data_IF_875649529992
#
_entry.id   IF_875649529992
#
_cell.length_a   1.000
_cell.length_b   1.000
_cell.length_c   1.000
_cell.angle_alpha   90.00
_cell.angle_beta   90.00
_cell.angle_gamma   90.00
#
_symmetry.space_group_name_H-M   'P 1'
#
loop_
_entity.id
_entity.type
_entity.pdbx_description
1 polymer ?
#
# COMPACT_ATOMS: atom_id res chain seq x y z
N UNK A 1 18.37 22.22 -12.93
CA UNK A 1 18.34 22.33 -11.20
C UNK A 1 17.73 20.95 -11.03
N UNK A 2 18.92 20.95 -10.17
CA UNK A 2 18.90 19.38 -9.11
C UNK A 2 18.38 19.67 -7.68
N UNK A 3 16.91 18.99 -8.17
CA UNK A 3 16.65 18.84 -6.65
C UNK A 3 16.86 17.87 -6.10
N UNK A 4 17.53 18.09 -4.70
CA UNK A 4 18.02 17.22 -3.43
C UNK A 4 17.19 16.32 -2.75
N UNK A 5 16.70 15.04 -3.26
CA UNK A 5 15.73 14.30 -2.37
C UNK A 5 16.85 14.09 -1.69
N UNK A 6 16.10 14.09 0.14
CA UNK A 6 16.78 13.94 0.97
C UNK A 6 17.09 12.24 0.90
N UNK A 7 18.28 12.11 1.08
CA UNK A 7 19.16 10.53 1.07
C UNK A 7 19.23 9.82 2.51
N UNK A 8 17.81 9.56 2.46
CA UNK A 8 17.71 8.60 3.92
C UNK A 8 17.00 7.39 3.26
N UNK A 9 17.67 6.47 1.94
CA UNK A 9 17.31 5.39 1.39
C UNK A 9 17.26 4.01 2.28
N UNK A 10 16.10 4.13 3.59
CA UNK A 10 15.70 2.62 3.56
C UNK A 10 15.16 1.77 2.80
N UNK A 11 16.11 0.94 2.38
CA UNK A 11 15.79 0.29 1.34
C UNK A 11 14.33 -0.12 1.33
N UNK A 12 13.57 -0.18 0.21
CA UNK A 12 12.20 -0.51 0.41
C UNK A 12 12.41 -1.95 0.82
N UNK A 13 11.31 -3.26 0.91
CA UNK A 13 11.01 -4.37 1.66
C UNK A 13 11.28 -5.36 -0.01
N UNK A 14 11.93 -6.60 0.25
CA UNK A 14 11.88 -7.09 -0.82
C UNK A 14 10.52 -8.06 -0.81
N UNK A 15 10.46 -8.35 0.30
CA UNK A 15 9.53 -9.42 0.97
C UNK A 15 8.13 -8.91 1.63
N UNK A 16 6.65 -9.00 1.50
CA UNK A 16 5.79 -8.56 2.35
C UNK A 16 4.61 -9.93 2.65
N UNK A 17 4.53 -9.42 3.63
CA UNK A 17 3.20 -10.24 4.47
C UNK A 17 2.10 -9.83 5.14
N UNK A 18 1.18 -10.20 3.70
CA UNK A 18 -0.39 -9.50 4.37
C UNK A 18 -0.59 -10.29 5.67
N UNK A 19 -1.57 -9.22 6.58
CA UNK A 19 -2.03 -9.65 7.79
C UNK A 19 -3.48 -8.69 8.18
N UNK A 20 -4.55 -9.92 8.17
CA UNK A 20 -5.69 -9.13 7.97
C UNK A 20 -5.86 -8.31 9.44
N UNK A 21 -6.19 -6.55 8.74
CA UNK A 21 -6.29 -5.83 10.50
C UNK A 21 -7.38 -6.13 11.48
N UNK A 22 -8.12 -7.34 11.69
CA UNK A 22 -8.95 -7.64 12.47
C UNK A 22 -8.68 -8.80 13.29
N UNK A 23 -7.62 -9.66 13.04
CA UNK A 23 -6.53 -10.00 13.81
C UNK A 23 -5.28 -9.91 14.43
N UNK A 24 -5.44 -9.18 15.14
CA UNK A 24 -4.01 -8.52 16.34
C UNK A 24 -3.58 -10.16 16.51
N UNK A 25 -4.22 -10.83 17.15
CA UNK A 25 -3.74 -12.14 17.54
C UNK A 25 -2.93 -12.98 16.46
N UNK A 26 -2.64 -12.21 14.90
CA UNK A 26 -2.12 -12.97 14.30
C UNK A 26 -0.62 -12.01 14.10
N UNK A 27 -0.60 -10.55 14.38
CA UNK A 27 0.43 -9.68 14.33
C UNK A 27 1.86 -9.76 14.51
N UNK A 28 1.79 -10.23 16.01
CA UNK A 28 3.58 -11.13 16.26
C UNK A 28 3.92 -12.09 15.52
N UNK A 29 2.49 -13.05 15.07
CA UNK A 29 3.26 -14.40 14.36
C UNK A 29 4.25 -13.68 13.10
N UNK A 30 3.24 -12.63 12.30
CA UNK A 30 3.28 -12.51 10.84
C UNK A 30 4.62 -11.86 11.19
N UNK A 31 5.63 -10.99 12.39
CA UNK A 31 6.75 -10.36 12.48
C UNK A 31 7.80 -11.34 12.57
N UNK A 32 7.55 -12.92 13.18
CA UNK A 32 8.05 -13.94 13.61
C UNK A 32 8.30 -14.45 12.72
N UNK A 33 7.12 -14.27 11.04
CA UNK A 33 7.65 -14.93 9.86
C UNK A 33 8.67 -14.45 8.53
N UNK A 34 9.60 -13.33 9.50
CA UNK A 34 10.61 -12.99 9.15
C UNK A 34 10.49 -12.49 7.75
N UNK A 35 9.56 -11.91 7.16
CA UNK A 35 9.17 -11.29 6.03
C UNK A 35 10.33 -9.50 6.14
N UNK A 36 10.65 -9.41 5.41
CA UNK A 36 11.13 -7.94 5.27
C UNK A 36 10.06 -6.75 5.86
N UNK A 37 8.89 -6.96 5.66
CA UNK A 37 8.20 -6.10 5.92
C UNK A 37 6.40 -6.78 6.32
N UNK A 38 5.85 -6.34 6.82
CA UNK A 38 4.41 -7.12 7.38
C UNK A 38 3.40 -5.93 6.65
N UNK A 39 2.21 -6.32 6.15
CA UNK A 39 1.34 -5.13 5.81
C UNK A 39 -0.10 -5.52 6.38
N UNK A 40 -0.55 -5.35 7.36
CA UNK A 40 -1.50 -4.62 7.77
C UNK A 40 -3.00 -4.17 7.44
N UNK A 41 -3.75 -5.41 6.84
CA UNK A 41 -4.47 -4.82 5.95
C UNK A 41 -5.90 -4.98 6.38
N UNK A 42 -6.23 -3.19 5.92
CA UNK A 42 -7.78 -2.57 6.00
C UNK A 42 -8.75 -3.15 4.73
N UNK A 43 -8.31 -3.86 3.84
CA UNK A 43 -9.27 -3.95 2.93
C UNK A 43 -9.93 -5.17 2.32
N UNK A 44 -9.49 -6.00 1.68
CA UNK A 44 -10.48 -6.74 1.37
C UNK A 44 -10.25 -8.48 1.94
N UNK A 45 -9.48 -8.53 2.95
CA UNK A 45 -9.12 -9.29 4.13
C UNK A 45 -9.99 -8.82 5.09
N UNK A 46 -10.77 -7.95 5.50
CA UNK A 46 -11.34 -7.36 6.57
C UNK A 46 -13.15 -7.05 5.74
N UNK A 47 -13.70 -7.75 6.40
CA UNK A 47 -15.70 -7.28 6.07
C UNK A 47 -15.65 -5.96 6.24
N UNK A 48 -16.91 -5.26 5.08
CA UNK A 48 -17.24 -4.11 5.66
C UNK A 48 -17.55 -3.98 6.80
N UNK A 49 -18.20 -4.74 8.06
CA UNK A 49 -18.62 -4.32 9.02
C UNK A 49 -17.57 -4.78 10.61
N UNK A 50 -16.24 -5.06 10.06
CA UNK A 50 -14.95 -5.04 10.94
C UNK A 50 -14.32 -4.00 10.84
N UNK A 51 -14.36 -3.23 9.98
CA UNK A 51 -13.22 -1.93 9.69
C UNK A 51 -12.81 -1.07 10.69
N UNK A 52 -13.85 -0.97 11.19
CA UNK A 52 -13.75 0.08 12.33
C UNK A 52 -12.98 -0.87 13.51
N UNK A 53 -13.05 -2.11 13.74
CA UNK A 53 -12.51 -2.51 14.42
C UNK A 53 -11.07 -3.38 14.19
N UNK A 54 -11.02 -3.62 12.97
CA UNK A 54 -9.64 -3.26 12.18
C UNK A 54 -8.59 -2.43 12.70
N UNK A 55 -9.26 -0.68 12.19
CA UNK A 55 -8.89 0.34 12.24
C UNK A 55 -7.92 0.50 14.12
N UNK A 56 -8.96 0.06 14.86
CA UNK A 56 -8.72 0.21 16.60
C UNK A 56 -7.75 -1.18 16.65
N UNK A 57 -7.89 -2.24 16.24
CA UNK A 57 -6.51 -3.25 16.66
C UNK A 57 -5.55 -2.84 15.78
N UNK A 58 -4.92 -2.12 14.61
CA UNK A 58 -4.18 -2.16 14.18
C UNK A 58 -3.42 -0.58 15.31
N UNK A 59 -4.08 -0.13 15.80
CA UNK A 59 -3.78 1.46 16.21
C UNK A 59 -3.32 1.08 17.68
N UNK A 60 -4.11 0.09 18.31
CA UNK A 60 -3.24 -0.39 19.80
C UNK A 60 -2.58 -1.24 19.52
N UNK A 61 -1.94 -2.12 18.70
CA UNK A 61 -1.18 -2.57 18.43
C UNK A 61 0.28 -1.83 17.97
N UNK A 62 0.40 -0.59 17.41
CA UNK A 62 1.02 0.13 16.72
C UNK A 62 1.75 1.29 18.17
N UNK A 63 0.55 1.35 19.06
CA UNK A 63 0.66 2.22 20.10
C UNK A 63 1.65 1.45 21.53
N UNK A 64 1.41 -0.12 21.50
CA UNK A 64 2.30 -1.05 22.19
C UNK A 64 3.33 -1.86 22.11
N UNK A 65 3.50 -0.95 20.71
CA UNK A 65 4.38 -2.03 20.47
C UNK A 65 5.72 -1.07 19.88
N UNK A 66 6.66 -1.07 20.39
CA UNK A 66 8.11 0.65 20.52
C UNK A 66 8.39 -0.08 19.09
N UNK A 67 9.03 -1.50 18.68
CA UNK A 67 9.79 -1.71 17.73
C UNK A 67 9.78 -3.16 17.43
N UNK A 68 9.71 -3.40 16.16
CA UNK A 68 9.76 -4.87 15.51
C UNK A 68 10.86 -5.14 14.46
N UNK A 69 11.06 -6.15 14.04
CA UNK A 69 12.34 -6.76 12.95
C UNK A 69 11.94 -6.53 11.77
N UNK A 70 11.08 -6.05 11.20
CA UNK A 70 9.91 -6.09 10.43
C UNK A 70 9.74 -3.97 9.56
N UNK A 71 9.85 -3.93 8.75
CA UNK A 71 9.02 -2.24 8.84
C UNK A 71 7.63 -2.97 8.51
N UNK A 72 6.75 -1.69 8.67
CA UNK A 72 5.00 -2.10 8.53
C UNK A 72 4.43 -1.14 8.05
N UNK A 73 3.65 -2.21 6.98
CA UNK A 73 2.72 -1.06 6.65
C UNK A 73 1.85 -1.83 6.34
N UNK A 74 0.43 -0.45 5.76
CA UNK A 74 -0.84 -0.66 6.18
C UNK A 74 -1.70 -0.35 4.71
N UNK A 75 -2.51 -1.58 4.29
CA UNK A 75 -2.84 -1.71 3.38
C UNK A 75 -4.39 -0.72 3.70
N UNK A 76 -4.44 0.36 2.98
CA UNK A 76 -5.63 1.26 2.97
C UNK A 76 -7.33 0.58 2.24
N UNK A 77 -7.95 1.03 2.29
CA UNK A 77 -9.52 1.07 1.49
C UNK A 77 -9.28 1.87 0.67
N UNK A 78 -10.00 1.12 -0.55
CA UNK A 78 -9.93 1.72 -2.31
C UNK A 78 -10.21 3.20 -1.64
N UNK A 79 -9.50 4.12 -3.14
CA UNK A 79 -9.32 5.22 -2.90
C UNK A 79 -11.29 5.86 -3.28
N UNK A 80 -11.77 6.83 -2.41
CA UNK A 80 -13.42 7.03 -2.53
C UNK A 80 -14.47 6.17 -2.15
N UNK A 81 -13.94 5.26 -1.69
CA UNK A 81 -14.94 4.47 -0.98
C UNK A 81 -14.96 5.26 0.74
N UNK A 82 -16.44 4.99 1.52
CA UNK A 82 -16.56 5.74 3.00
C UNK A 82 -15.53 5.28 3.47
N UNK A 83 -15.17 3.79 3.72
CA UNK A 83 -13.94 3.23 4.66
C UNK A 83 -12.70 4.06 4.25
N UNK A 84 -12.07 4.45 2.70
CA UNK A 84 -10.99 5.47 2.46
C UNK A 84 -11.23 6.71 3.26
N UNK A 85 -12.15 7.27 3.42
CA UNK A 85 -11.99 8.41 4.32
C UNK A 85 -11.93 8.82 5.85
N UNK A 86 -12.36 7.07 6.17
CA UNK A 86 -12.40 7.02 7.80
C UNK A 86 -10.70 6.63 7.68
N UNK A 87 -10.53 5.78 7.04
CA UNK A 87 -8.64 5.19 6.90
C UNK A 87 -7.93 6.51 6.57
N UNK A 88 -8.47 7.58 6.11
CA UNK A 88 -7.44 8.96 5.68
C UNK A 88 -7.25 9.84 7.39
N UNK A 89 -8.63 10.52 7.90
CA UNK A 89 -8.81 10.33 9.28
C UNK A 89 -7.74 9.93 10.36
N UNK A 90 -7.96 8.77 10.60
CA UNK A 90 -7.41 7.48 11.10
C UNK A 90 -5.50 7.65 10.96
N UNK A 91 -5.50 7.44 10.02
CA UNK A 91 -3.62 7.84 9.50
C UNK A 91 -3.30 9.46 10.42
N UNK A 92 -4.43 10.43 9.44
CA UNK A 92 -4.03 12.08 9.67
C UNK A 92 -3.67 12.00 11.55
N UNK A 93 -4.31 11.36 11.86
CA UNK A 93 -4.33 11.25 13.67
C UNK A 93 -3.46 10.90 14.04
N UNK A 94 -2.56 9.28 13.48
CA UNK A 94 -1.77 8.58 14.12
C UNK A 94 -0.93 8.83 14.84
N UNK A 95 -0.78 8.50 16.25
CA UNK A 95 -0.17 9.13 17.35
C UNK A 95 2.10 8.70 17.23
N UNK A 96 2.33 7.90 16.75
CA UNK A 96 2.94 7.65 16.12
C UNK A 96 3.43 6.94 14.71
N UNK A 97 3.40 7.95 14.12
CA UNK A 97 3.52 8.04 12.78
C UNK A 97 4.62 7.57 12.26
N UNK A 98 5.98 7.37 12.74
CA UNK A 98 7.09 6.93 12.72
C UNK A 98 7.47 5.45 12.56
N UNK A 99 5.96 5.03 13.51
CA UNK A 99 6.15 3.65 13.48
C UNK A 99 5.32 2.55 12.02
N UNK A 100 4.51 3.43 11.10
CA UNK A 100 4.21 3.10 10.20
C UNK A 100 5.31 3.57 9.08
N UNK A 101 5.97 2.83 8.21
CA UNK A 101 6.83 2.95 7.46
C UNK A 101 5.93 3.41 5.75
N UNK A 102 4.81 3.00 5.68
CA UNK A 102 3.98 3.12 4.58
C UNK A 102 2.73 2.85 4.06
N UNK A 103 2.44 2.82 3.42
CA UNK A 103 0.79 2.61 2.84
C UNK A 103 1.18 2.08 1.37
N UNK A 104 -0.04 1.18 1.62
CA UNK A 104 -0.46 0.45 0.40
C UNK A 104 -2.10 0.99 -0.55
N UNK A 105 -1.67 1.63 -1.08
CA UNK A 105 -3.19 1.87 -2.32
C UNK A 105 -3.82 0.88 -3.17
N UNK A 106 -4.95 0.28 -2.72
CA UNK A 106 -5.22 -0.72 -3.45
C UNK A 106 -6.46 -0.11 -4.55
N UNK A 107 -6.38 -1.05 -6.10
CA UNK A 107 -7.12 -0.20 -6.94
C UNK A 107 -6.96 1.12 -7.48
N UNK A 108 -5.89 1.64 -7.71
CA UNK A 108 -4.88 2.36 -8.44
C UNK A 108 -5.54 2.23 -9.75
N UNK A 109 -6.64 3.51 -10.18
CA UNK A 109 -7.04 3.54 -11.20
C UNK A 109 -7.48 4.91 -11.88
N UNK A 110 -7.61 5.97 -11.12
CA UNK A 110 -7.73 7.57 -11.37
C UNK A 110 -6.26 8.11 -10.67
N UNK A 111 -5.57 8.20 -12.02
CA UNK A 111 -4.14 9.09 -11.70
C UNK A 111 -4.30 10.37 -11.30
N UNK A 112 -5.32 10.99 -11.55
CA UNK A 112 -5.48 12.58 -10.46
C UNK A 112 -6.17 12.63 -9.00
N UNK A 113 -6.97 11.84 -8.89
CA UNK A 113 -7.52 11.14 -7.64
C UNK A 113 -6.57 11.11 -6.79
N UNK A 114 -5.37 9.98 -7.41
CA UNK A 114 -4.68 9.46 -6.42
C UNK A 114 -3.66 10.34 -6.11
N UNK A 115 -3.14 11.33 -7.44
CA UNK A 115 -2.41 12.20 -6.80
C UNK A 115 -2.52 13.17 -5.39
N UNK A 116 -3.50 13.20 -5.32
CA UNK A 116 -4.48 14.26 -4.47
C UNK A 116 -4.24 13.10 -3.05
N UNK A 117 -4.42 12.53 -3.12
CA UNK A 117 -4.12 11.76 -1.87
C UNK A 117 -2.78 11.51 -1.45
N UNK A 118 -2.29 10.77 -2.84
CA UNK A 118 -0.25 11.15 -2.36
C UNK A 118 0.06 12.63 -1.42
N UNK A 119 0.08 13.44 -2.29
CA UNK A 119 0.01 14.70 -1.94
C UNK A 119 -0.24 14.78 -0.19
N UNK A 120 -1.81 14.83 -0.21
CA UNK A 120 -2.38 14.90 1.07
C UNK A 120 -1.21 13.62 2.12
N UNK A 121 -1.07 12.60 2.11
CA UNK A 121 -0.67 11.86 2.86
C UNK A 121 0.99 12.20 3.32
N UNK A 122 1.27 12.96 2.45
CA UNK A 122 2.87 13.15 2.05
C UNK A 122 2.98 14.45 3.18
N UNK A 123 1.71 15.44 2.70
CA UNK A 123 1.83 16.67 3.80
C UNK A 123 1.70 16.14 5.13
N UNK A 124 1.33 15.40 5.59
CA UNK A 124 1.00 15.17 7.24
C UNK A 124 2.32 14.37 7.54
N UNK A 125 2.85 13.22 6.43
CA UNK A 125 3.58 12.08 7.13
C UNK A 125 4.25 12.34 5.92
N UNK A 126 5.84 12.90 5.95
CA UNK A 126 6.71 13.15 4.63
C UNK A 126 7.57 12.26 4.72
N UNK A 127 7.87 11.03 5.75
CA UNK A 127 8.78 9.92 5.52
C UNK A 127 8.00 8.37 4.70
N UNK A 128 6.55 8.97 4.91
CA UNK A 128 5.41 8.00 4.65
C UNK A 128 5.96 6.97 2.89
N UNK A 129 6.52 5.91 2.73
CA UNK A 129 6.11 5.02 1.87
C UNK A 129 5.38 4.88 0.79
N UNK A 130 4.94 5.35 -0.09
CA UNK A 130 3.21 5.42 -0.86
C UNK A 130 3.66 3.86 -1.59
N UNK A 131 3.06 2.96 -2.01
CA UNK A 131 2.78 1.82 -2.81
C UNK A 131 1.73 2.10 -3.48
N UNK A 132 1.53 1.68 -5.39
CA UNK A 132 0.00 1.93 -5.65
C UNK A 132 -0.13 0.09 -6.23
N UNK A 133 -1.14 -0.30 -5.90
CA UNK A 133 -1.68 -1.69 -6.47
C UNK A 133 -2.13 -1.38 -7.95
N UNK A 134 -1.80 -1.55 -8.49
CA UNK A 134 -2.00 -2.17 -10.01
C UNK A 134 -2.94 -3.71 -10.12
N UNK A 135 -3.98 -3.05 -10.04
CA UNK A 135 -4.72 -4.81 -9.75
C UNK A 135 -6.29 -5.09 -10.67
N UNK A 136 -6.29 -4.26 -11.82
CA UNK A 136 -7.62 -4.40 -12.49
C UNK A 136 -7.34 -3.64 -13.44
N UNK A 137 -7.53 -3.91 -15.13
CA UNK A 137 -7.34 -3.48 -16.02
C UNK A 137 -7.30 -2.15 -16.50
N UNK A 138 -8.14 -0.89 -15.96
CA UNK A 138 -8.44 -0.05 -16.19
C UNK A 138 -7.10 0.80 -15.12
N UNK A 139 -6.52 -0.27 -14.08
CA UNK A 139 -5.54 0.75 -13.78
C UNK A 139 -4.52 0.30 -14.66
N UNK A 140 -4.30 -0.51 -15.30
CA UNK A 140 -2.99 -1.17 -16.23
C UNK A 140 -3.13 -0.05 -17.07
N UNK A 141 -4.42 0.34 -17.64
CA UNK A 141 -4.43 1.12 -18.49
C UNK A 141 -3.86 2.65 -18.39
N UNK A 142 -3.84 2.94 -17.14
CA UNK A 142 -3.40 4.43 -16.55
C UNK A 142 -1.85 4.27 -15.75
N UNK A 143 -1.02 3.15 -16.01
CA UNK A 143 -0.32 2.65 -15.18
C UNK A 143 1.10 3.70 -15.47
N UNK A 144 1.32 3.92 -16.36
CA UNK A 144 2.00 5.50 -16.71
C UNK A 144 2.15 6.78 -16.41
N UNK A 145 0.91 6.87 -16.32
CA UNK A 145 0.48 8.27 -15.51
C UNK A 145 0.46 8.00 -14.15
N UNK A 146 0.09 6.89 -13.46
CA UNK A 146 0.02 6.35 -12.17
C UNK A 146 1.83 6.67 -11.58
N UNK A 147 2.75 5.75 -12.25
CA UNK A 147 4.10 5.88 -11.97
C UNK A 147 4.80 7.04 -11.89
N UNK A 148 3.91 7.94 -12.48
CA UNK A 148 4.51 9.25 -13.01
C UNK A 148 3.96 10.79 -11.72
N UNK A 149 3.41 9.96 -10.82
CA UNK A 149 2.74 10.82 -9.48
C UNK A 149 3.88 10.77 -8.54
N UNK A 150 4.22 11.89 -8.73
CA UNK A 150 5.04 12.29 -7.61
C UNK A 150 4.79 12.51 -6.01
N UNK A 151 6.01 11.34 -5.63
CA UNK A 151 6.08 10.39 -4.52
C UNK A 151 5.29 9.65 -4.13
N UNK A 152 5.21 8.65 -5.34
CA UNK A 152 5.14 7.43 -5.05
C UNK A 152 6.65 6.70 -4.82
N UNK A 153 6.86 5.79 -4.15
CA UNK A 153 7.76 4.95 -3.78
C UNK A 153 7.96 3.81 -4.53
N UNK A 154 7.01 3.23 -5.15
CA UNK A 154 6.52 2.14 -6.01
C UNK A 154 5.40 1.16 -6.64
N UNK A 155 5.21 0.55 -7.75
CA UNK A 155 4.06 0.33 -8.12
C UNK A 155 4.45 -1.56 -7.31
N UNK A 156 3.20 -2.03 -7.31
CA UNK A 156 2.73 -3.71 -6.88
C UNK A 156 2.18 -4.05 -7.73
N UNK A 157 1.81 -5.28 -8.09
CA UNK A 157 0.89 -5.94 -8.96
C UNK A 157 0.10 -7.30 -8.11
N UNK A 158 -1.52 -6.79 -8.11
CA UNK A 158 -2.36 -7.76 -7.25
C UNK A 158 -2.81 -8.31 -8.00
N UNK A 159 -2.35 -9.64 -8.49
CA UNK A 159 -2.69 -10.94 -9.50
C UNK A 159 -4.22 -11.11 -8.92
N UNK A 160 -4.68 -11.54 -7.77
CA UNK A 160 -5.64 -11.83 -7.41
C UNK A 160 -7.09 -11.42 -7.99
N UNK A 161 -6.99 -10.08 -7.30
CA UNK A 161 -7.75 -8.72 -8.30
C UNK A 161 -7.92 -8.71 -9.77
N UNK A 162 -6.78 -8.49 -10.45
CA UNK A 162 -6.65 -8.49 -11.48
C UNK A 162 -7.01 -9.33 -12.27
N UNK A 163 -6.68 -10.84 -12.03
CA UNK A 163 -7.14 -12.28 -13.05
C UNK A 163 -8.81 -12.01 -12.44
N UNK A 164 -9.43 -11.80 -11.45
CA UNK A 164 -11.13 -11.42 -11.34
C UNK A 164 -11.50 -10.80 -12.50
N UNK A 165 -11.03 -9.04 -12.18
CA UNK A 165 -11.32 -8.11 -13.37
C UNK A 165 -11.34 -8.54 -14.78
N UNK A 166 -10.03 -9.36 -14.64
CA UNK A 166 -10.39 -9.51 -16.56
C UNK A 166 -10.36 -10.57 -17.01
N UNK A 167 -11.30 -11.63 -16.33
CA UNK A 167 -11.91 -12.98 -16.19
C UNK A 167 -10.60 -13.98 -16.85
N UNK A 168 -9.65 -14.08 -16.12
CA UNK A 168 -8.79 -15.34 -16.82
C UNK A 168 -8.42 -15.84 -15.23
N UNK A 169 -8.14 -17.02 -16.07
CA UNK A 169 -7.01 -17.86 -15.26
C UNK A 169 -5.83 -17.37 -14.01
N UNK A 170 -5.50 -17.92 -12.65
CA UNK A 170 -4.66 -17.30 -12.56
C UNK A 170 -3.20 -18.49 -13.16
N UNK A 171 -2.98 -17.79 -14.16
CA UNK A 171 -1.20 -19.09 -14.28
C UNK A 171 -0.58 -17.50 -15.02
N UNK A 172 0.85 -18.05 -14.62
CA UNK A 172 1.97 -17.31 -15.42
C UNK A 172 1.74 -16.16 -16.01
N UNK A 173 1.39 -17.09 -17.18
CA UNK A 173 1.78 -16.53 -18.30
C UNK A 173 -0.05 -15.52 -19.44
N UNK A 174 -0.83 -15.59 -18.30
CA UNK A 174 -1.71 -14.35 -18.32
C UNK A 174 -1.28 -13.34 -17.75
N UNK A 175 -0.28 -13.25 -17.00
CA UNK A 175 0.32 -11.99 -16.35
C UNK A 175 1.32 -11.39 -17.37
N UNK A 176 2.11 -11.74 -18.04
CA UNK A 176 2.96 -11.36 -18.51
C UNK A 176 2.71 -10.25 -18.91
N UNK A 177 2.20 -9.73 -19.88
CA UNK A 177 1.42 -8.27 -20.46
C UNK A 177 1.40 -7.54 -19.61
N UNK A 178 0.95 -7.80 -18.27
CA UNK A 178 0.72 -6.49 -17.24
C UNK A 178 1.98 -6.49 -16.56
N UNK A 179 2.72 -7.60 -16.18
CA UNK A 179 4.20 -7.89 -15.31
C UNK A 179 5.38 -6.58 -16.13
N UNK A 180 5.06 -6.52 -17.12
CA UNK A 180 6.31 -5.77 -18.02
C UNK A 180 5.99 -4.57 -17.76
N UNK A 181 4.42 -4.40 -18.37
CA UNK A 181 4.23 -2.95 -18.51
C UNK A 181 4.23 -2.09 -17.31
N UNK A 182 3.84 -2.81 -16.59
CA UNK A 182 4.60 -2.28 -14.57
C UNK A 182 5.54 -2.11 -14.89
N UNK A 183 6.35 -3.24 -14.69
CA UNK A 183 8.32 -2.60 -15.00
C UNK A 183 8.62 -1.80 -15.78
N UNK A 184 7.95 -1.59 -17.29
CA UNK A 184 8.71 -0.24 -17.79
C UNK A 184 7.95 0.60 -16.92
N UNK A 185 6.87 0.96 -16.33
CA UNK A 185 6.32 2.27 -15.82
C UNK A 185 6.75 2.79 -14.98
N UNK A 186 7.46 2.13 -14.03
CA UNK A 186 8.32 2.30 -12.82
C UNK A 186 9.39 2.82 -13.19
N UNK A 187 10.14 1.64 -14.39
CA UNK A 187 11.28 2.24 -14.71
C UNK A 187 11.28 3.74 -15.25
N UNK A 188 10.62 3.96 -16.21
CA UNK A 188 10.79 4.77 -17.02
C UNK A 188 10.10 6.34 -15.71
N UNK A 189 9.70 5.85 -14.68
CA UNK A 189 9.10 6.79 -13.46
C UNK A 189 10.19 6.74 -12.75
N UNK A 190 11.46 6.24 -12.24
CA UNK A 190 12.51 6.09 -11.41
C UNK A 190 12.22 5.69 -10.46
N UNK A 191 11.09 4.70 -10.29
CA UNK A 191 10.48 4.18 -9.29
C UNK A 191 11.24 2.49 -8.84
#
# INVERSE_FOLDING_TARGET
MNTDRPSTTAMLPISYLFVPGNRPERFAKAVEAAADAIILDLEDAVHPESKAAARGAVWAWQESTQSVACQRFIRLNSVGSASFRQDLTWLRDMRYPERCTGVFLPKAEAPQALARVVEQLLAWHPQLHIVAIIETAKGLQQVEAIAAIPGLARLAFGSLDFSLDINCGQVPEAFVYARNRIVLASRTADL
#
